data_IF_235159059616
#
_entry.id   IF_235159059616
#
_cell.length_a   1.000
_cell.length_b   1.000
_cell.length_c   1.000
_cell.angle_alpha   90.00
_cell.angle_beta   90.00
_cell.angle_gamma   90.00
#
_symmetry.space_group_name_H-M   'P 1'
#
loop_
_entity.id
_entity.type
_entity.pdbx_description
1 polymer ?
#
# COMPACT_ATOMS: atom_id res chain seq x y z
N UNK A 1 -26.16 21.89 8.96
CA UNK A 1 -25.58 20.61 8.09
C UNK A 1 -24.70 19.53 9.14
N UNK A 2 -24.77 18.20 9.10
CA UNK A 2 -23.52 17.64 9.52
C UNK A 2 -22.56 17.15 8.53
N UNK A 3 -21.77 18.11 8.89
CA UNK A 3 -20.09 16.83 7.75
C UNK A 3 -20.52 15.68 7.78
N UNK A 4 -20.33 15.10 6.45
CA UNK A 4 -20.58 13.54 6.27
C UNK A 4 -19.62 12.95 6.92
N UNK A 5 -19.57 12.31 7.90
CA UNK A 5 -17.84 11.22 8.15
C UNK A 5 -17.31 10.88 7.03
N UNK A 6 -16.87 11.78 6.63
CA UNK A 6 -15.61 11.20 5.34
C UNK A 6 -14.40 10.09 5.92
N UNK A 7 -15.01 8.98 5.28
CA UNK A 7 -14.24 7.92 6.43
C UNK A 7 -12.56 8.62 5.87
N UNK A 8 -11.95 8.63 7.19
CA UNK A 8 -10.02 8.66 6.86
C UNK A 8 -9.47 8.17 5.78
N UNK A 9 -9.21 8.66 4.79
CA UNK A 9 -8.50 7.95 3.94
C UNK A 9 -7.02 8.24 4.09
N UNK A 10 -6.35 7.20 3.83
CA UNK A 10 -5.18 7.23 4.10
C UNK A 10 -4.65 8.26 3.02
N UNK A 11 -3.34 9.06 3.77
CA UNK A 11 -2.86 10.02 2.67
C UNK A 11 -1.77 9.32 2.19
N UNK A 12 -0.45 8.26 2.68
CA UNK A 12 -0.01 7.14 2.16
C UNK A 12 0.20 5.64 3.28
N UNK A 13 0.29 4.92 2.02
CA UNK A 13 0.29 3.65 2.45
C UNK A 13 2.08 3.45 2.16
N UNK A 14 2.64 2.32 3.21
CA UNK A 14 4.07 1.63 2.82
C UNK A 14 3.65 0.30 2.94
N UNK A 15 3.92 -0.72 1.73
CA UNK A 15 3.67 -1.94 1.98
C UNK A 15 4.95 -2.82 1.40
N UNK A 16 5.03 -3.52 2.71
CA UNK A 16 6.44 -4.69 2.06
C UNK A 16 5.99 -5.86 1.26
N UNK A 17 5.98 -6.24 0.68
CA UNK A 17 5.58 -7.54 -0.06
C UNK A 17 6.58 -8.14 -1.15
N UNK A 18 6.38 -9.45 -1.07
CA UNK A 18 7.02 -10.83 -1.95
C UNK A 18 6.50 -10.22 -3.62
N UNK A 19 7.63 -9.66 -3.96
CA UNK A 19 8.32 -9.62 -5.59
C UNK A 19 7.44 -10.34 -6.44
N UNK A 20 6.96 -11.43 -5.94
CA UNK A 20 6.42 -12.21 -7.04
C UNK A 20 4.62 -12.20 -7.61
N UNK A 21 4.44 -11.26 -5.51
CA UNK A 21 3.01 -10.71 -5.93
C UNK A 21 2.31 -9.66 -7.05
N UNK A 22 3.79 -9.00 -7.28
CA UNK A 22 4.18 -7.77 -8.08
C UNK A 22 4.23 -7.90 -10.03
N UNK A 23 4.20 -9.42 -10.60
CA UNK A 23 4.54 -9.59 -11.57
C UNK A 23 3.18 -9.35 -12.82
N UNK A 24 2.35 -8.44 -12.50
CA UNK A 24 1.30 -7.63 -13.20
C UNK A 24 1.33 -6.02 -13.59
N UNK A 25 2.33 -5.85 -12.37
CA UNK A 25 2.74 -3.86 -12.17
C UNK A 25 3.67 -4.03 -12.74
N UNK A 26 3.92 -2.86 -13.55
CA UNK A 26 5.18 -2.35 -13.71
C UNK A 26 6.34 -1.78 -12.43
N UNK A 27 7.03 -2.41 -12.28
CA UNK A 27 7.76 -2.45 -11.50
C UNK A 27 9.09 -1.27 -11.56
N UNK A 28 8.67 0.23 -10.89
CA UNK A 28 9.42 1.32 -11.56
C UNK A 28 9.88 2.03 -9.95
N UNK A 29 11.16 2.77 -10.31
CA UNK A 29 11.22 3.52 -8.49
C UNK A 29 11.05 4.81 -8.93
N UNK A 30 9.85 5.31 -10.05
CA UNK A 30 9.36 6.51 -10.17
C UNK A 30 7.72 6.09 -9.53
N UNK A 31 7.18 7.29 -9.77
CA UNK A 31 6.02 7.40 -9.11
C UNK A 31 4.93 6.96 -10.67
N UNK A 32 4.25 6.35 -10.32
CA UNK A 32 3.00 5.80 -11.78
C UNK A 32 2.03 5.83 -11.29
N UNK A 33 1.00 6.66 -12.30
CA UNK A 33 -0.64 6.35 -11.90
C UNK A 33 -1.29 5.52 -12.42
N UNK A 34 -1.23 4.62 -11.13
CA UNK A 34 -2.50 3.28 -10.85
C UNK A 34 -3.71 4.42 -11.65
N UNK A 35 -4.72 5.23 -11.32
CA UNK A 35 -6.10 5.83 -11.76
C UNK A 35 -5.89 7.24 -11.15
N UNK A 36 -6.99 7.79 -11.63
CA UNK A 36 -6.81 9.50 -11.54
C UNK A 36 -6.73 9.50 -10.49
N UNK A 37 -6.94 8.80 -9.07
CA UNK A 37 -7.17 9.26 -7.77
C UNK A 37 -5.95 8.74 -6.85
N UNK A 38 -5.27 7.48 -7.31
CA UNK A 38 -3.92 7.11 -6.79
C UNK A 38 -2.73 6.71 -7.40
N UNK A 39 -1.79 6.82 -7.12
CA UNK A 39 -0.41 6.22 -7.57
C UNK A 39 0.37 5.50 -6.65
N UNK A 40 1.36 4.86 -7.52
CA UNK A 40 2.29 3.98 -6.74
C UNK A 40 4.02 4.10 -7.39
N UNK A 41 4.51 3.64 -6.71
CA UNK A 41 5.95 3.91 -6.41
C UNK A 41 6.64 1.94 -5.80
N UNK A 42 7.35 1.57 -6.38
CA UNK A 42 7.84 0.16 -5.82
C UNK A 42 9.65 0.41 -6.40
N UNK A 43 10.34 0.74 -5.06
CA UNK A 43 11.78 0.65 -4.91
C UNK A 43 12.52 -0.60 -4.99
N UNK A 44 13.62 -0.27 -5.41
CA UNK A 44 14.56 -1.96 -5.91
C UNK A 44 14.21 -2.65 -4.64
N UNK A 45 15.11 -3.97 -4.90
CA UNK A 45 15.47 -5.05 -3.55
C UNK A 45 16.36 -4.25 -2.56
N UNK A 46 16.60 -4.63 -1.71
CA UNK A 46 17.36 -4.70 -0.59
C UNK A 46 17.75 -6.13 -0.88
N UNK A 47 19.49 -5.31 -0.68
CA UNK A 47 20.55 -6.64 -0.59
C UNK A 47 19.86 -7.41 0.38
N UNK A 48 19.92 -7.52 1.66
CA UNK A 48 18.90 -7.82 2.64
C UNK A 48 17.84 -9.12 2.48
N UNK A 49 16.93 -8.43 1.61
CA UNK A 49 15.31 -8.80 1.48
C UNK A 49 15.46 -9.26 -0.51
N UNK A 50 15.87 -9.93 -1.08
CA UNK A 50 15.82 -9.75 -2.42
C UNK A 50 15.16 -9.94 -2.86
N UNK A 51 13.94 -11.15 -2.52
CA UNK A 51 12.68 -11.51 -2.62
C UNK A 51 11.69 -10.42 -2.06
N UNK A 52 11.72 -9.43 -1.30
CA UNK A 52 10.66 -8.43 -0.94
C UNK A 52 10.93 -6.95 -2.03
N UNK A 53 9.79 -6.39 -1.60
CA UNK A 53 9.90 -5.04 -2.59
C UNK A 53 8.68 -4.47 -1.84
N UNK A 54 9.39 -2.83 -1.23
CA UNK A 54 8.52 -1.83 -0.40
C UNK A 54 7.85 -1.33 -1.66
N UNK A 55 6.40 -0.88 -1.67
CA UNK A 55 5.65 -0.48 -2.88
C UNK A 55 5.06 0.71 -1.90
N UNK A 56 5.24 1.83 -2.18
CA UNK A 56 4.03 3.09 -1.84
C UNK A 56 3.45 3.62 -2.70
N UNK A 57 2.09 3.82 -2.15
CA UNK A 57 0.85 4.21 -2.96
C UNK A 57 0.51 5.60 -2.05
N UNK A 58 0.18 6.49 -2.82
CA UNK A 58 -0.38 7.88 -2.50
C UNK A 58 -1.06 8.45 -3.06
N UNK A 59 -1.81 9.49 -2.72
CA UNK A 59 -2.74 10.28 -3.37
C UNK A 59 -1.83 11.12 -5.09
N UNK A 60 -2.31 10.76 -6.08
CA UNK A 60 -1.79 11.49 -7.08
C UNK A 60 -1.40 12.81 -7.26
N UNK A 61 -2.74 13.63 -6.54
CA UNK A 61 -2.44 15.06 -6.40
C UNK A 61 -1.83 15.63 -5.51
N UNK A 62 -1.05 14.49 -4.19
CA UNK A 62 -0.06 14.91 -2.91
C UNK A 62 1.28 14.41 -3.85
N UNK A 63 1.46 13.50 -4.61
CA UNK A 63 2.72 13.17 -5.10
C UNK A 63 4.28 14.04 -4.68
N UNK A 64 4.10 15.94 -4.77
CA UNK A 64 5.02 16.73 -4.97
C UNK A 64 5.58 16.84 -3.67
N UNK A 65 3.90 17.15 -2.72
CA UNK A 65 3.91 17.83 -1.77
C UNK A 65 4.40 16.78 -0.51
N UNK A 66 4.11 15.49 -0.33
CA UNK A 66 3.98 14.49 0.57
C UNK A 66 5.67 13.86 0.39
N UNK A 67 6.16 13.67 -0.94
CA UNK A 67 8.17 13.42 -1.44
C UNK A 67 8.64 14.46 -0.84
N UNK A 68 8.24 15.85 -0.76
CA UNK A 68 9.14 16.74 0.01
C UNK A 68 9.14 16.41 1.55
N UNK A 69 7.76 16.33 2.46
CA UNK A 69 7.46 15.78 3.45
C UNK A 69 8.32 14.91 3.82
N UNK A 70 8.45 14.02 3.15
CA UNK A 70 8.91 12.58 3.18
C UNK A 70 11.02 12.74 3.32
N UNK A 71 11.50 13.61 2.17
CA UNK A 71 12.84 13.88 2.06
C UNK A 71 13.60 14.49 3.78
N UNK A 72 12.34 15.80 3.73
CA UNK A 72 12.52 16.64 4.91
C UNK A 72 12.29 15.54 6.39
N UNK A 73 12.05 14.58 6.35
CA UNK A 73 12.22 13.70 7.19
C UNK A 73 11.35 14.01 8.40
N UNK A 74 9.52 14.75 8.06
CA UNK A 74 8.36 14.99 8.53
C UNK A 74 8.28 13.44 9.38
N UNK A 75 7.66 13.74 10.68
CA UNK A 75 7.33 12.73 11.78
C UNK A 75 6.02 11.66 10.80
N UNK A 76 6.38 10.75 10.14
CA UNK A 76 5.35 10.29 9.98
C UNK A 76 4.75 8.94 10.45
N UNK A 77 3.82 9.36 11.40
CA UNK A 77 2.85 8.48 12.41
C UNK A 77 2.59 7.51 11.80
N UNK A 78 2.33 6.60 12.13
CA UNK A 78 1.60 5.22 11.76
C UNK A 78 0.27 5.63 12.48
N UNK A 79 -0.69 5.24 11.39
CA UNK A 79 -2.39 5.36 11.46
C UNK A 79 -2.86 4.24 11.86
N UNK A 80 -2.64 4.02 12.88
CA UNK A 80 -3.28 2.15 13.62
C UNK A 80 -4.60 2.20 13.70
N UNK A 81 -5.98 3.50 13.24
CA UNK A 81 -6.91 2.81 13.18
C UNK A 81 -7.55 2.15 12.20
N UNK A 82 -8.60 1.52 13.07
CA UNK A 82 -9.05 0.35 12.16
C UNK A 82 -9.92 0.91 10.69
N UNK A 83 -10.44 1.68 10.86
CA UNK A 83 -11.28 2.96 9.56
C UNK A 83 -10.48 2.60 8.33
N UNK A 84 -9.05 3.72 9.20
CA UNK A 84 -7.99 3.96 8.23
C UNK A 84 -7.55 2.55 7.34
N UNK A 85 -7.07 1.63 8.11
CA UNK A 85 -6.79 0.33 7.78
C UNK A 85 -7.45 -0.60 7.22
N UNK A 86 -8.92 -0.68 7.15
CA UNK A 86 -9.95 -0.64 5.70
C UNK A 86 -9.78 -0.66 4.98
N UNK A 87 -9.70 1.32 4.86
CA UNK A 87 -9.96 1.70 3.73
C UNK A 87 -8.96 1.54 3.06
N UNK A 88 -7.38 1.27 3.63
CA UNK A 88 -5.82 1.02 3.07
C UNK A 88 -6.17 -0.53 2.25
N UNK A 89 -6.86 -1.00 2.88
CA UNK A 89 -7.02 -2.69 2.66
C UNK A 89 -7.70 -2.83 1.02
N UNK A 90 -8.87 -1.77 0.68
CA UNK A 90 -9.56 -1.44 -0.36
C UNK A 90 -8.25 -1.05 -1.39
N UNK A 91 -7.54 0.16 -1.09
CA UNK A 91 -6.29 0.76 -2.01
C UNK A 91 -5.81 -0.26 -2.30
N UNK A 92 -4.97 -1.03 -1.27
CA UNK A 92 -3.97 -2.53 -1.77
C UNK A 92 -5.03 -3.21 -2.16
N UNK A 93 -6.00 -3.47 -2.56
CA UNK A 93 -6.59 -4.58 -2.98
C UNK A 93 -6.99 -4.05 -4.80
N UNK A 94 -7.37 -3.04 -5.24
CA UNK A 94 -7.64 -2.12 -6.15
C UNK A 94 -5.55 -2.04 -6.99
N UNK A 95 -5.05 -1.78 -6.04
CA UNK A 95 -3.44 -1.77 -6.73
C UNK A 95 -2.91 -2.56 -7.21
N UNK A 96 -2.55 -3.32 -6.47
CA UNK A 96 -1.98 -5.10 -6.48
C UNK A 96 -3.36 -5.71 -7.28
N UNK A 97 -4.21 -5.92 -7.70
CA UNK A 97 -5.20 -6.19 -8.36
C UNK A 97 -5.53 -7.50 -8.30
N UNK A 98 -5.20 -7.86 -6.93
CA UNK A 98 -5.77 -9.22 -6.31
C UNK A 98 -6.94 -9.66 -6.33
N UNK A 99 -8.13 -9.04 -7.46
CA UNK A 99 -9.23 -9.14 -7.41
C UNK A 99 -9.10 -9.56 -8.68
N UNK A 100 -8.35 -9.59 -9.91
CA UNK A 100 -8.87 -9.92 -11.44
C UNK A 100 -8.01 -10.98 -11.93
N UNK A 101 -6.51 -10.82 -11.36
CA UNK A 101 -5.39 -11.41 -12.57
C UNK A 101 -4.70 -12.16 -11.98
N UNK A 102 -4.41 -12.42 -10.01
CA UNK A 102 -3.32 -14.03 -9.69
C UNK A 102 -4.27 -15.37 -10.12
N UNK A 103 -3.47 -15.69 -10.36
CA UNK A 103 -4.32 -17.50 -10.38
C UNK A 103 -3.51 -17.97 -8.64
N UNK A 104 -4.19 -17.09 -7.23
CA UNK A 104 -3.79 -17.32 -6.07
C UNK A 104 -4.48 -18.03 -5.39
N UNK A 105 -5.00 -19.27 -6.47
CA UNK A 105 -6.04 -20.19 -6.27
C UNK A 105 -5.29 -21.55 -5.31
N UNK A 106 -3.72 -21.70 -5.49
CA UNK A 106 -2.89 -22.27 -4.81
C UNK A 106 -1.75 -21.21 -3.61
N UNK A 107 -2.49 -19.99 -3.06
CA UNK A 107 -1.66 -19.54 -2.39
C UNK A 107 -2.31 -18.80 -1.24
N UNK A 108 -3.86 -18.35 -1.22
CA UNK A 108 -5.41 -17.95 -0.46
C UNK A 108 -5.60 -18.95 0.64
N UNK A 109 -5.12 -20.14 -0.13
CA UNK A 109 -5.87 -21.22 1.09
C UNK A 109 -5.05 -21.78 1.92
N UNK A 110 -3.44 -21.92 2.07
CA UNK A 110 -2.43 -22.22 3.18
C UNK A 110 -2.74 -21.37 4.39
N UNK A 111 -3.36 -22.00 5.45
CA UNK A 111 -4.05 -21.37 6.58
C UNK A 111 -5.15 -20.78 6.81
N UNK A 112 -5.96 -21.06 7.05
CA UNK A 112 -7.26 -20.84 7.95
C UNK A 112 -8.31 -19.67 7.51
N UNK A 113 -9.03 -19.24 6.37
CA UNK A 113 -10.37 -18.42 5.75
C UNK A 113 -9.36 -16.98 6.09
N UNK A 114 -7.70 -16.59 6.42
CA UNK A 114 -7.18 -15.25 6.04
C UNK A 114 -6.48 -15.22 5.04
N UNK A 115 -7.22 -13.75 4.33
CA UNK A 115 -5.99 -13.28 3.08
C UNK A 115 -4.97 -12.88 3.38
N UNK A 116 -4.13 -12.90 2.08
CA UNK A 116 -2.74 -12.74 1.89
C UNK A 116 -2.41 -11.06 2.56
N UNK A 117 -3.21 -10.16 2.59
CA UNK A 117 -3.38 -8.61 2.79
C UNK A 117 -3.54 -8.68 4.56
N UNK A 118 -4.67 -9.74 5.08
CA UNK A 118 -4.98 -10.03 6.17
C UNK A 118 -3.54 -10.03 6.95
N UNK A 119 -3.00 -11.22 6.42
CA UNK A 119 -1.40 -11.39 6.84
C UNK A 119 -0.62 -10.62 7.02
N UNK A 120 -0.09 -10.08 5.87
CA UNK A 120 0.27 -8.72 5.67
C UNK A 120 0.22 -7.61 7.14
N UNK A 121 -1.22 -7.36 7.26
CA UNK A 121 -1.44 -5.94 7.92
C UNK A 121 -0.97 -6.44 9.32
N UNK A 122 -1.09 -7.74 9.63
CA UNK A 122 -0.97 -8.35 11.34
C UNK A 122 0.62 -8.81 11.28
N UNK A 123 1.12 -8.72 10.31
CA UNK A 123 2.70 -9.07 10.28
C UNK A 123 3.64 -7.83 10.03
N UNK A 124 2.32 -6.52 10.47
CA UNK A 124 3.19 -5.00 10.91
C UNK A 124 3.79 -4.89 9.09
N UNK A 125 3.61 -5.47 8.21
CA UNK A 125 4.20 -5.11 7.13
C UNK A 125 3.47 -4.40 5.91
N UNK A 126 2.53 -3.98 6.13
CA UNK A 126 1.61 -2.22 6.00
C UNK A 126 1.51 -1.55 7.04
N UNK A 127 2.07 -0.58 6.41
CA UNK A 127 1.69 0.49 7.47
C UNK A 127 1.07 2.16 6.52
N UNK A 128 0.38 2.56 7.61
CA UNK A 128 -0.77 3.52 6.96
C UNK A 128 0.17 5.01 7.76
N UNK A 129 1.06 6.02 7.07
CA UNK A 129 1.56 6.62 6.97
C UNK A 129 0.68 8.45 7.11
N UNK A 130 0.58 8.55 8.32
CA UNK A 130 -0.14 10.12 8.22
C UNK A 130 0.78 10.95 8.12
N UNK A 131 0.89 12.06 7.48
CA UNK A 131 1.99 13.37 7.37
C UNK A 131 1.33 14.16 7.87
N UNK A 132 2.14 14.95 9.53
CA UNK A 132 1.24 15.61 10.37
C UNK A 132 2.39 17.30 10.27
#
# INVERSE_FOLDING_TARGET
MPFKNQKPTPQYIHISIPEILLGHINIDNTWQSFDQEWSYRIEPPYASHPFQRDVYVIKSKKIKEEEKLMRDNYLTKENKNLEAIESAKVIIKKILDLSKNLPIENWLNDTGHRSIIESMIDKNKVKILEIT
#
